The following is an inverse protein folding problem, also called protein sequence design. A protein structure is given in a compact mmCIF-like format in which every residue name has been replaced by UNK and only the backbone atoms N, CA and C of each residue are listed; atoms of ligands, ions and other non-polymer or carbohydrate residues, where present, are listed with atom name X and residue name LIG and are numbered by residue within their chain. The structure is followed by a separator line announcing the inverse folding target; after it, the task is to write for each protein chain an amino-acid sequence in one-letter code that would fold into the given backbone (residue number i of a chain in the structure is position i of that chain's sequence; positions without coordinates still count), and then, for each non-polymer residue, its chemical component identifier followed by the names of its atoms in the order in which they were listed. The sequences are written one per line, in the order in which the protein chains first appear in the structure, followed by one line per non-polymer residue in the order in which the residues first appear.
data_IF_496058283469
#
_entry.id   IF_496058283469
#
_cell.length_a   1.000
_cell.length_b   1.000
_cell.length_c   1.000
_cell.angle_alpha   90.00
_cell.angle_beta   90.00
_cell.angle_gamma   90.00
#
_symmetry.space_group_name_H-M   'P 1'
#
loop_
_entity.id
_entity.type
_entity.pdbx_description
1 polymer ?
#
# COMPACT_ATOMS: atom_id res chain seq x y z
N UNK A 1 -52.99 35.11 14.40
CA UNK A 1 -51.73 34.24 15.06
C UNK A 1 -50.91 34.93 14.54
N UNK A 2 -49.61 35.07 15.17
CA UNK A 2 -48.22 35.99 14.60
C UNK A 2 -47.72 34.55 14.82
N UNK A 3 -47.15 35.00 13.07
CA UNK A 3 -46.47 34.35 12.29
C UNK A 3 -44.87 33.75 12.97
N UNK A 4 -44.79 32.43 13.16
CA UNK A 4 -43.51 31.73 13.96
C UNK A 4 -42.75 32.19 12.80
N UNK A 5 -41.52 33.21 13.21
CA UNK A 5 -40.25 33.45 12.67
C UNK A 5 -39.22 31.99 12.63
N UNK A 6 -38.83 31.84 11.50
CA UNK A 6 -37.82 31.04 11.26
C UNK A 6 -36.73 31.47 12.09
N UNK A 7 -35.59 30.96 13.05
CA UNK A 7 -34.95 31.54 13.33
C UNK A 7 -33.85 30.62 11.94
N UNK A 8 -32.85 31.34 11.82
CA UNK A 8 -31.61 30.36 11.09
C UNK A 8 -30.40 30.51 12.23
N UNK A 9 -30.28 28.81 12.84
CA UNK A 9 -28.97 28.91 13.59
C UNK A 9 -27.79 28.50 12.88
N UNK A 10 -26.74 29.52 13.06
CA UNK A 10 -25.66 29.49 12.30
C UNK A 10 -24.55 28.90 13.33
N UNK A 11 -23.75 27.96 13.37
CA UNK A 11 -22.68 27.60 14.34
C UNK A 11 -21.38 27.46 14.09
N UNK A 12 -20.52 28.22 14.67
CA UNK A 12 -19.29 28.38 14.21
C UNK A 12 -18.11 27.45 14.79
N UNK A 13 -16.99 27.21 14.63
CA UNK A 13 -15.81 26.58 15.30
C UNK A 13 -14.59 27.08 14.64
N UNK A 14 -13.78 27.65 15.85
CA UNK A 14 -12.66 28.31 15.08
C UNK A 14 -11.73 26.88 14.65
N UNK A 15 -12.11 25.85 15.17
CA UNK A 15 -11.00 24.21 15.31
C UNK A 15 -11.93 23.65 13.44
N UNK A 16 -11.55 22.88 12.98
CA UNK A 16 -11.57 21.18 12.00
C UNK A 16 -12.56 20.69 12.74
N UNK A 17 -13.15 20.93 13.00
CA UNK A 17 -14.07 20.48 13.89
C UNK A 17 -15.78 20.03 13.56
N UNK A 18 -16.20 18.98 13.34
CA UNK A 18 -17.49 18.54 12.89
C UNK A 18 -19.08 19.05 13.56
N UNK A 19 -19.30 20.23 13.24
CA UNK A 19 -20.81 20.49 14.21
C UNK A 19 -21.51 19.57 14.88
N UNK A 20 -21.78 18.55 14.12
CA UNK A 20 -22.80 17.35 14.07
C UNK A 20 -22.30 16.20 15.07
N UNK A 21 -21.22 15.50 15.02
CA UNK A 21 -20.82 14.83 15.42
C UNK A 21 -19.19 14.99 16.68
N UNK A 22 -19.21 16.40 16.46
CA UNK A 22 -18.19 16.57 17.31
C UNK A 22 -16.59 16.18 17.05
N UNK A 23 -16.33 15.71 16.50
CA UNK A 23 -14.93 14.62 15.77
C UNK A 23 -13.98 16.28 15.37
N UNK A 24 -12.91 16.47 15.38
CA UNK A 24 -12.44 17.40 15.21
C UNK A 24 -10.54 16.57 14.29
N UNK A 25 -11.06 16.94 13.33
CA UNK A 25 -9.46 16.60 11.93
C UNK A 25 -8.24 17.47 12.80
N UNK A 26 -7.20 16.86 12.63
CA UNK A 26 -5.96 17.73 12.64
C UNK A 26 -5.89 18.55 12.20
N UNK A 27 -5.08 19.53 12.10
CA UNK A 27 -4.11 20.48 11.03
C UNK A 27 -3.38 19.62 9.80
N UNK A 28 -3.88 20.62 9.00
CA UNK A 28 -3.44 20.26 7.43
C UNK A 28 -2.26 20.75 7.36
N UNK A 29 -1.30 19.47 6.96
CA UNK A 29 -0.01 19.94 7.24
C UNK A 29 0.18 18.83 6.02
N UNK A 30 1.60 18.75 5.36
CA UNK A 30 1.98 17.78 4.51
C UNK A 30 2.13 16.63 4.45
N UNK A 31 3.14 16.76 6.29
CA UNK A 31 3.14 15.28 7.16
C UNK A 31 1.80 14.35 7.32
N UNK A 32 0.27 14.86 7.37
CA UNK A 32 -0.66 14.15 7.63
C UNK A 32 -1.00 13.62 6.14
N UNK A 33 0.02 13.81 4.75
CA UNK A 33 -0.69 13.18 3.56
C UNK A 33 0.70 12.17 3.33
N UNK A 34 1.60 11.95 4.49
CA UNK A 34 3.06 11.41 4.40
C UNK A 34 3.03 9.88 5.11
N UNK A 35 2.49 9.08 4.13
CA UNK A 35 2.48 7.25 4.71
C UNK A 35 4.17 6.83 5.22
N UNK A 36 5.12 8.21 5.06
CA UNK A 36 6.40 7.72 5.33
C UNK A 36 6.43 8.19 6.88
N UNK A 37 4.99 9.11 7.38
CA UNK A 37 5.11 9.74 8.14
C UNK A 37 4.22 9.02 9.45
N UNK A 38 4.68 9.17 11.09
CA UNK A 38 3.80 8.25 11.69
C UNK A 38 2.75 9.20 12.06
N UNK A 39 2.34 10.80 11.62
CA UNK A 39 1.36 12.02 11.59
C UNK A 39 0.28 11.30 10.33
N UNK A 40 0.56 10.86 9.46
CA UNK A 40 -0.46 10.36 8.12
C UNK A 40 -0.45 8.96 8.00
N UNK A 41 0.34 8.32 8.34
CA UNK A 41 0.27 6.86 7.74
C UNK A 41 -0.28 6.38 8.85
N UNK A 42 -1.39 4.85 8.05
CA UNK A 42 -2.37 4.18 8.50
C UNK A 42 -1.85 3.70 9.71
N UNK A 43 -2.36 3.43 11.04
CA UNK A 43 -1.87 2.85 12.50
C UNK A 43 -1.64 1.22 12.11
N UNK A 44 -2.37 1.04 11.28
CA UNK A 44 -2.19 -0.80 11.23
C UNK A 44 -1.34 -1.47 10.18
N UNK A 45 -1.32 -0.89 9.25
CA UNK A 45 0.22 -1.13 8.61
C UNK A 45 1.25 -0.23 8.51
N UNK A 46 1.48 0.95 9.32
CA UNK A 46 2.48 1.59 9.14
C UNK A 46 2.83 2.26 8.03
N UNK A 47 1.79 2.28 7.01
CA UNK A 47 1.87 3.14 6.11
C UNK A 47 2.74 2.33 5.03
N UNK A 48 3.15 0.49 5.01
CA UNK A 48 2.98 0.01 4.26
C UNK A 48 1.89 -0.07 3.26
N UNK A 49 0.74 -0.22 3.63
CA UNK A 49 -0.79 -0.31 2.60
C UNK A 49 -0.81 -1.93 2.46
N UNK A 50 0.23 -2.77 3.09
CA UNK A 50 -0.24 -4.21 3.00
C UNK A 50 0.03 -4.69 4.06
N UNK A 51 -0.88 -5.89 4.51
CA UNK A 51 -0.12 -6.88 5.81
C UNK A 51 0.24 -7.79 5.17
N UNK A 52 1.56 -8.19 5.97
CA UNK A 52 2.04 -9.96 5.54
C UNK A 52 0.84 -11.14 6.35
N UNK A 53 0.10 -12.04 5.60
CA UNK A 53 -0.49 -12.90 6.39
C UNK A 53 0.22 -14.26 5.80
N UNK A 54 -0.02 -15.17 6.71
CA UNK A 54 0.34 -16.29 6.38
C UNK A 54 -0.91 -17.34 5.11
N UNK A 55 -0.30 -17.84 4.20
CA UNK A 55 -1.62 -18.91 2.99
C UNK A 55 -1.46 -19.97 4.33
N UNK A 56 -2.69 -20.26 4.40
CA UNK A 56 -2.68 -21.66 5.50
C UNK A 56 -2.31 -23.05 3.76
N UNK A 57 -2.61 -22.93 2.70
CA UNK A 57 -2.54 -23.73 1.55
C UNK A 57 -1.02 -23.94 1.45
N UNK A 58 -0.37 -22.78 1.51
CA UNK A 58 1.37 -23.05 1.46
C UNK A 58 2.11 -23.61 2.20
N UNK A 59 1.69 -23.74 3.33
CA UNK A 59 1.88 -23.85 4.36
C UNK A 59 1.32 -25.67 5.04
N UNK A 60 0.64 -26.06 3.92
CA UNK A 60 -0.03 -27.67 4.66
C UNK A 60 0.52 -28.31 3.22
N UNK A 61 0.51 -29.52 3.52
CA UNK A 61 0.97 -31.14 2.94
C UNK A 61 -0.25 -31.71 3.35
N UNK A 62 -1.47 -31.64 1.97
CA UNK A 62 -2.37 -32.56 3.03
C UNK A 62 -2.30 -34.12 3.24
N UNK A 63 -1.82 -34.80 2.19
CA UNK A 63 -1.30 -36.17 1.91
C UNK A 63 -0.29 -36.82 3.42
N UNK A 64 0.32 -35.91 3.76
CA UNK A 64 1.11 -36.25 4.92
C UNK A 64 0.14 -35.95 6.63
N UNK A 65 0.44 -37.41 7.91
CA UNK A 65 -0.32 -37.32 8.46
C UNK A 65 -0.52 -35.43 9.27
N UNK A 66 -1.55 -35.56 10.26
CA UNK A 66 -1.41 -33.99 10.85
C UNK A 66 -0.16 -33.41 11.66
N UNK A 67 0.52 -34.29 12.11
CA UNK A 67 1.88 -33.65 13.22
C UNK A 67 3.24 -33.18 11.53
N UNK A 68 3.01 -33.85 10.42
CA UNK A 68 4.05 -33.49 9.66
C UNK A 68 3.51 -32.72 8.62
N UNK A 69 2.05 -32.47 8.56
CA UNK A 69 1.15 -31.95 7.08
C UNK A 69 1.44 -30.35 7.38
N UNK A 70 2.43 -30.12 8.78
CA UNK A 70 2.86 -28.70 8.19
C UNK A 70 4.20 -28.24 8.12
N UNK A 71 4.76 -27.26 7.05
CA UNK A 71 6.01 -27.58 6.73
C UNK A 71 6.56 -27.00 7.77
N UNK A 72 6.60 -25.74 7.84
CA UNK A 72 7.91 -25.14 9.22
C UNK A 72 7.95 -26.14 9.99
N UNK A 73 7.22 -26.47 10.23
CA UNK A 73 6.90 -27.45 11.92
C UNK A 73 8.12 -28.73 11.48
N UNK A 74 8.65 -28.75 10.55
CA UNK A 74 9.70 -29.90 9.81
C UNK A 74 11.03 -29.14 9.93
N UNK A 75 11.38 -27.64 10.31
CA UNK A 75 12.06 -27.52 10.61
C UNK A 75 12.92 -27.12 11.88
N UNK A 76 14.56 -27.44 12.07
CA UNK A 76 14.73 -26.98 13.12
C UNK A 76 14.51 -25.71 14.39
N UNK A 77 13.61 -24.91 13.48
CA UNK A 77 13.57 -23.80 13.99
C UNK A 77 12.40 -23.82 14.65
N UNK A 78 11.33 -24.80 14.26
CA UNK A 78 10.02 -24.17 14.65
C UNK A 78 9.35 -26.12 15.32
N UNK A 79 10.06 -26.82 15.10
CA UNK A 79 9.94 -28.45 15.34
C UNK A 79 9.31 -28.31 16.87
N UNK A 80 10.07 -27.58 17.95
CA UNK A 80 8.87 -27.22 19.01
C UNK A 80 7.48 -27.93 19.12
N UNK A 81 7.18 -27.44 18.10
CA UNK A 81 6.35 -26.69 18.22
C UNK A 81 4.94 -28.08 17.85
N UNK A 82 5.86 -28.94 17.42
CA UNK A 82 4.57 -30.85 17.50
C UNK A 82 4.26 -30.76 18.35
N UNK A 83 5.05 -31.06 20.06
CA UNK A 83 4.88 -31.49 21.13
C UNK A 83 3.49 -31.27 21.58
N UNK A 84 3.50 -29.46 21.72
CA UNK A 84 2.06 -28.87 21.87
C UNK A 84 0.99 -29.29 20.86
N UNK A 85 1.38 -29.33 19.40
CA UNK A 85 0.02 -29.63 18.16
C UNK A 85 -0.38 -31.50 18.84
N UNK A 86 0.35 -32.15 19.42
CA UNK A 86 0.14 -33.70 19.93
C UNK A 86 -0.83 -33.52 20.71
N UNK A 87 -0.86 -32.59 21.79
CA UNK A 87 -1.48 -32.59 23.08
C UNK A 87 -2.79 -32.04 21.82
N UNK A 88 -2.94 -30.82 21.57
CA UNK A 88 -4.23 -30.41 21.03
C UNK A 88 -5.17 -31.49 19.96
N UNK A 89 -4.19 -32.46 19.09
CA UNK A 89 -5.02 -33.39 18.64
C UNK A 89 -5.55 -34.56 19.51
N UNK A 90 -5.05 -34.72 20.87
CA UNK A 90 -5.64 -35.77 21.48
C UNK A 90 -6.30 -35.54 21.84
N UNK A 91 -6.33 -34.05 22.41
CA UNK A 91 -7.92 -33.40 23.29
C UNK A 91 -8.75 -33.38 22.42
N UNK A 92 -8.77 -33.31 21.04
CA UNK A 92 -9.42 -33.35 19.96
C UNK A 92 -9.86 -34.39 19.50
N UNK A 93 -9.38 -35.78 20.29
CA UNK A 93 -9.51 -36.64 19.78
C UNK A 93 -8.84 -37.67 18.45
N UNK A 94 -7.95 -37.00 17.29
CA UNK A 94 -7.05 -37.60 16.71
C UNK A 94 -5.89 -37.73 17.35
N UNK A 95 -5.28 -38.45 16.29
CA UNK A 95 -3.83 -38.72 16.10
C UNK A 95 -2.65 -38.34 15.79
N UNK A 96 -1.73 -37.70 16.15
CA UNK A 96 -0.76 -37.33 15.49
C UNK A 96 -0.86 -37.95 13.91
N UNK A 97 -0.70 -39.31 13.86
CA UNK A 97 -0.70 -40.03 12.49
C UNK A 97 -1.89 -39.63 11.72
N UNK A 98 -2.96 -39.56 11.72
CA UNK A 98 -4.27 -39.25 11.22
C UNK A 98 -3.95 -38.15 10.05
N UNK A 99 -3.96 -38.33 8.95
CA UNK A 99 -3.57 -37.62 7.42
C UNK A 99 -4.60 -36.49 7.66
N UNK A 100 -3.89 -35.26 7.31
CA UNK A 100 -4.25 -33.58 7.23
C UNK A 100 -5.63 -33.62 6.78
N UNK A 101 -6.07 -33.88 5.40
CA UNK A 101 -6.94 -34.15 4.60
C UNK A 101 -8.14 -34.78 5.34
N UNK A 102 -8.53 -35.81 6.44
CA UNK A 102 -9.35 -36.45 6.96
C UNK A 102 -9.47 -35.70 8.37
N UNK A 103 -8.69 -35.01 8.70
CA UNK A 103 -9.75 -33.80 9.70
C UNK A 103 -10.54 -33.04 9.46
N UNK A 104 -11.52 -32.98 10.07
CA UNK A 104 -12.51 -31.78 10.17
C UNK A 104 -12.20 -30.32 9.86
N UNK A 105 -13.16 -29.84 9.59
CA UNK A 105 -12.78 -28.01 8.84
C UNK A 105 -12.78 -27.41 9.99
N UNK A 106 -13.73 -27.69 11.61
CA UNK A 106 -13.24 -27.11 12.51
C UNK A 106 -12.19 -27.68 13.56
N UNK A 107 -11.57 -28.71 12.87
CA UNK A 107 -10.26 -29.20 13.69
C UNK A 107 -9.15 -28.31 13.20
N UNK A 108 -9.04 -28.48 11.80
CA UNK A 108 -8.14 -27.78 11.25
C UNK A 108 -7.69 -26.22 11.78
N UNK A 109 -9.28 -25.51 11.74
CA UNK A 109 -9.56 -23.87 11.90
C UNK A 109 -8.28 -24.07 14.07
N UNK A 110 -9.00 -24.75 14.30
CA UNK A 110 -8.50 -24.96 15.60
C UNK A 110 -7.02 -24.86 15.67
N UNK A 111 -6.40 -26.21 15.03
CA UNK A 111 -4.87 -26.47 15.04
C UNK A 111 -4.13 -25.06 14.55
N UNK A 112 -4.62 -24.39 13.78
CA UNK A 112 -4.24 -23.46 12.83
C UNK A 112 -3.95 -22.01 13.07
N UNK A 113 -5.39 -21.29 13.61
CA UNK A 113 -5.86 -20.10 14.31
C UNK A 113 -5.91 -20.23 16.01
N UNK A 114 -6.07 -21.15 16.64
CA UNK A 114 -6.07 -21.41 18.24
C UNK A 114 -7.78 -21.72 18.94
N UNK A 115 -7.28 -21.79 20.02
CA UNK A 115 -8.48 -21.41 20.83
C UNK A 115 -8.13 -21.15 22.28
N UNK A 116 -7.95 -20.00 22.59
CA UNK A 116 -7.52 -19.40 24.06
C UNK A 116 -8.34 -20.23 25.18
N UNK A 117 -9.21 -20.55 24.59
CA UNK A 117 -10.77 -20.01 26.31
C UNK A 117 -10.93 -21.49 26.71
N UNK A 118 -10.47 -22.68 25.90
CA UNK A 118 -10.43 -23.95 26.41
C UNK A 118 -9.24 -24.41 26.29
N UNK A 119 -8.31 -24.26 25.53
CA UNK A 119 -7.20 -25.13 25.10
C UNK A 119 -5.72 -24.29 25.15
N UNK A 120 -5.84 -22.99 25.58
CA UNK A 120 -4.79 -22.20 25.78
C UNK A 120 -3.51 -22.29 24.41
N UNK A 121 -4.48 -22.82 23.53
CA UNK A 121 -3.70 -22.81 22.50
C UNK A 121 -3.41 -21.51 21.09
N UNK A 122 -2.29 -21.08 21.32
CA UNK A 122 -2.44 -19.53 20.65
C UNK A 122 -2.89 -20.35 19.22
N UNK A 123 -2.60 -21.40 18.11
CA UNK A 123 -2.82 -21.29 17.09
C UNK A 123 -1.24 -21.60 15.74
N UNK A 124 -1.35 -22.15 15.34
CA UNK A 124 0.20 -22.31 14.08
C UNK A 124 0.55 -20.80 13.51
N UNK A 125 -0.53 -20.54 12.78
CA UNK A 125 -0.12 -19.25 12.18
C UNK A 125 -0.15 -18.21 13.35
N UNK A 126 -0.89 -17.56 13.96
CA UNK A 126 -0.51 -16.65 14.47
C UNK A 126 1.07 -16.32 15.63
N UNK A 127 1.22 -18.03 15.83
CA UNK A 127 2.49 -17.88 16.15
C UNK A 127 3.81 -17.71 15.31
N UNK A 128 3.69 -18.06 13.69
CA UNK A 128 4.64 -18.00 13.09
C UNK A 128 4.24 -16.39 12.41
N UNK A 129 3.30 -15.74 12.65
CA UNK A 129 2.83 -14.53 12.04
C UNK A 129 3.84 -13.49 13.23
N UNK A 130 3.29 -13.80 14.51
CA UNK A 130 4.47 -13.10 15.56
C UNK A 130 5.73 -13.68 15.73
N UNK A 131 6.23 -14.60 15.24
CA UNK A 131 7.61 -15.18 15.29
C UNK A 131 8.30 -14.58 13.84
N UNK A 132 7.57 -14.14 12.81
CA UNK A 132 8.04 -13.85 11.32
C UNK A 132 8.51 -11.99 11.95
N UNK A 133 7.34 -11.08 12.94
CA UNK A 133 7.63 -9.72 13.07
C UNK A 133 9.00 -9.63 14.17
N UNK A 134 8.92 -10.49 15.41
CA UNK A 134 9.62 -10.24 16.55
C UNK A 134 10.97 -10.61 16.44
N UNK A 135 11.13 -11.70 15.36
CA UNK A 135 12.59 -12.02 15.13
C UNK A 135 13.09 -11.30 14.78
N UNK A 136 14.75 -11.08 15.31
CA UNK A 136 15.72 -10.08 14.33
C UNK A 136 16.33 -11.12 13.46
N UNK A 137 16.45 -12.53 13.65
CA UNK A 137 17.10 -13.36 13.07
C UNK A 137 16.91 -13.73 11.82
N UNK A 138 17.60 -12.92 10.80
CA UNK A 138 17.62 -13.45 9.01
C UNK A 138 17.13 -15.06 9.02
N UNK A 139 17.33 -16.04 9.56
CA UNK A 139 16.79 -17.51 9.16
C UNK A 139 15.34 -17.95 9.39
N UNK A 140 14.84 -17.26 10.64
CA UNK A 140 13.42 -17.11 10.77
C UNK A 140 12.78 -16.56 9.45
N UNK A 141 13.31 -15.33 8.95
CA UNK A 141 12.27 -14.96 7.93
C UNK A 141 12.77 -15.80 6.79
N UNK A 142 13.76 -15.99 6.34
CA UNK A 142 13.93 -16.52 5.00
C UNK A 142 13.06 -18.24 5.27
N UNK A 143 13.28 -18.97 6.05
CA UNK A 143 12.44 -19.57 6.48
C UNK A 143 10.77 -19.80 6.38
N UNK A 144 10.19 -18.28 6.32
CA UNK A 144 8.81 -18.14 6.28
C UNK A 144 8.42 -17.18 5.70
N UNK A 145 9.30 -16.63 4.42
CA UNK A 145 8.64 -16.10 3.43
C UNK A 145 8.37 -16.48 2.22
N UNK A 146 8.45 -18.15 2.00
CA UNK A 146 7.61 -18.92 1.08
C UNK A 146 6.11 -19.06 1.53
N UNK A 147 5.84 -19.14 2.76
CA UNK A 147 4.59 -19.17 3.34
C UNK A 147 3.39 -17.72 3.27
N UNK A 148 4.46 -16.21 3.63
CA UNK A 148 4.09 -15.13 3.65
C UNK A 148 3.52 -14.80 1.92
N UNK A 149 2.12 -13.60 2.03
CA UNK A 149 1.75 -13.05 0.87
C UNK A 149 1.36 -12.35 1.61
N UNK A 150 1.47 -10.87 0.68
CA UNK A 150 1.13 -9.60 1.08
C UNK A 150 -0.27 -9.56 0.18
N UNK A 151 -1.56 -9.27 1.69
CA UNK A 151 -2.51 -8.85 1.33
C UNK A 151 -2.92 -7.36 1.56
N UNK A 152 -3.64 -6.73 0.88
CA UNK A 152 -4.20 -5.28 0.74
C UNK A 152 -4.75 -5.21 2.15
N UNK A 153 -4.00 -3.91 3.11
CA UNK A 153 -4.01 -4.15 4.64
C UNK A 153 -5.63 -3.21 4.92
N UNK A 154 -6.60 -4.42 5.74
CA UNK A 154 -8.01 -4.02 5.52
C UNK A 154 -8.81 -3.09 6.18
N UNK A 155 -7.68 -1.93 6.89
CA UNK A 155 -8.07 -0.66 7.08
C UNK A 155 -8.14 0.56 6.56
N UNK A 156 -7.03 0.58 5.83
CA UNK A 156 -6.84 1.42 4.38
C UNK A 156 -6.96 1.33 3.01
N UNK A 157 -7.41 0.20 3.02
CA UNK A 157 -7.73 -0.34 1.36
C UNK A 157 -6.52 -0.02 0.61
N UNK A 158 -5.12 -0.43 1.04
CA UNK A 158 -4.02 -0.18 0.25
C UNK A 158 -3.30 1.29 0.39
N UNK A 159 -4.15 2.05 0.57
CA UNK A 159 -3.95 3.91 0.68
C UNK A 159 -2.97 4.08 1.29
N UNK A 160 -2.33 3.32 2.55
CA UNK A 160 -1.32 3.91 3.33
C UNK A 160 -1.79 5.07 4.62
N UNK A 161 -2.33 5.41 4.27
CA UNK A 161 -2.80 6.43 4.93
C UNK A 161 -3.73 6.53 6.07
N UNK A 162 -3.94 7.71 6.84
CA UNK A 162 -5.38 7.29 7.93
C UNK A 162 -6.57 8.23 7.10
N UNK A 163 -7.65 8.14 7.54
CA UNK A 163 -9.20 7.93 7.68
C UNK A 163 -9.05 9.64 7.25
N UNK A 164 -8.76 10.36 8.27
CA UNK A 164 -8.61 11.50 8.51
C UNK A 164 -8.01 12.40 7.01
N UNK A 165 -6.27 11.80 6.56
CA UNK A 165 -6.06 12.35 5.73
C UNK A 165 -6.59 12.03 4.54
N UNK A 166 -7.47 10.66 4.40
CA UNK A 166 -8.35 10.37 3.24
C UNK A 166 -9.66 11.62 2.94
N UNK A 167 -9.46 11.78 4.13
CA UNK A 167 -11.01 12.68 4.47
C UNK A 167 -10.64 14.06 3.94
N UNK A 168 -9.37 14.33 3.18
CA UNK A 168 -9.55 15.45 2.52
C UNK A 168 -9.59 15.89 1.30
N UNK A 169 -10.47 16.53 0.53
CA UNK A 169 -11.00 16.00 -1.25
C UNK A 169 -10.57 17.32 -1.49
N UNK A 170 -9.82 17.04 -3.07
CA UNK A 170 -10.01 18.13 -4.05
C UNK A 170 -10.69 17.74 -5.19
N UNK A 171 -11.37 18.27 -5.63
CA UNK A 171 -12.10 18.36 -6.35
C UNK A 171 -13.20 16.89 -6.90
N UNK A 172 -13.75 16.86 -4.92
CA UNK A 172 -14.19 15.61 -4.80
C UNK A 172 -13.46 13.99 -4.62
N UNK A 173 -12.48 14.48 -4.85
CA UNK A 173 -11.11 13.46 -4.84
C UNK A 173 -10.25 13.17 -3.94
N UNK A 174 -10.19 12.44 -2.46
CA UNK A 174 -8.63 12.10 -2.28
C UNK A 174 -7.39 12.13 -2.40
N UNK A 175 -5.93 12.74 -2.53
CA UNK A 175 -5.60 12.00 -2.19
C UNK A 175 -4.80 10.93 -3.06
N UNK A 176 -5.33 9.51 -2.25
CA UNK A 176 -5.58 8.00 -2.83
C UNK A 176 -6.15 7.89 -4.08
N UNK A 177 -7.05 8.99 -4.32
CA UNK A 177 -8.08 8.65 -5.82
C UNK A 177 -7.37 8.63 -6.63
N UNK A 178 -6.63 10.33 -6.38
CA UNK A 178 -5.60 10.51 -7.28
C UNK A 178 -4.59 10.02 -7.90
N UNK A 179 -3.67 9.99 -6.91
CA UNK A 179 -2.37 8.88 -7.12
C UNK A 179 -3.00 7.57 -7.73
N UNK A 180 -4.12 6.79 -7.66
CA UNK A 180 -4.34 5.71 -8.37
C UNK A 180 -4.97 5.81 -9.73
N UNK A 181 -4.66 6.95 -10.55
CA UNK A 181 -5.41 7.35 -11.55
C UNK A 181 -3.66 6.86 -12.69
N UNK A 182 -4.07 6.42 -13.81
CA UNK A 182 -2.84 6.98 -14.62
C UNK A 182 -2.26 8.03 -14.49
N UNK A 183 -1.21 8.50 -15.00
CA UNK A 183 -0.68 9.44 -14.75
C UNK A 183 -1.06 10.44 -16.10
N UNK A 184 -1.64 9.64 -17.12
CA UNK A 184 -2.06 10.78 -17.99
C UNK A 184 -3.87 11.40 -17.68
N UNK A 185 -4.50 10.50 -17.05
CA UNK A 185 -5.43 11.08 -16.18
C UNK A 185 -5.19 11.72 -15.62
N UNK A 186 -4.16 11.69 -14.34
CA UNK A 186 -4.23 12.86 -13.64
C UNK A 186 -3.32 13.61 -13.78
N UNK A 187 -2.43 13.74 -14.79
CA UNK A 187 -2.36 15.27 -15.26
C UNK A 187 -3.59 15.78 -16.23
N UNK A 188 -4.26 15.60 -16.83
CA UNK A 188 -5.95 16.15 -17.21
C UNK A 188 -6.50 16.57 -16.04
N UNK A 189 -6.90 15.56 -14.92
CA UNK A 189 -7.49 16.26 -13.88
C UNK A 189 -6.59 17.58 -13.25
N UNK A 190 -5.89 18.18 -12.82
CA UNK A 190 -5.08 18.82 -12.55
C UNK A 190 -5.04 19.98 -13.25
N UNK A 191 -4.84 19.53 -14.71
CA UNK A 191 -4.93 20.68 -16.18
C UNK A 191 -6.45 21.30 -15.50
N UNK A 192 -7.99 20.81 -15.62
CA UNK A 192 -8.71 20.77 -15.13
C UNK A 192 -8.70 21.44 -13.81
N UNK A 193 -8.04 21.40 -12.72
CA UNK A 193 -8.72 22.09 -11.33
C UNK A 193 -8.02 23.47 -11.62
N UNK A 194 -6.84 23.61 -12.06
CA UNK A 194 -5.77 24.78 -12.08
C UNK A 194 -7.43 25.86 -12.80
N UNK A 195 -7.79 25.46 -13.70
CA UNK A 195 -9.24 26.18 -14.57
C UNK A 195 -10.21 26.54 -13.66
N UNK A 196 -10.47 25.76 -12.64
CA UNK A 196 -11.62 25.95 -12.04
C UNK A 196 -11.09 26.80 -10.55
N UNK A 197 -10.16 26.76 -10.54
CA UNK A 197 -9.34 27.54 -8.93
C UNK A 197 -10.04 29.17 -8.84
N UNK A 198 -10.34 29.60 -8.03
CA UNK A 198 -10.83 30.97 -7.64
C UNK A 198 -9.62 31.70 -7.22
N UNK A 199 -9.58 33.29 -7.83
CA UNK A 199 -8.45 34.17 -7.73
C UNK A 199 -7.72 33.93 -6.32
N UNK A 200 -8.35 33.39 -5.54
CA UNK A 200 -7.68 33.35 -3.86
C UNK A 200 -6.90 31.90 -3.79
N UNK A 201 -7.30 30.78 -3.88
CA UNK A 201 -6.82 29.57 -4.28
C UNK A 201 -5.37 29.72 -5.41
N UNK A 202 -5.84 30.67 -6.99
CA UNK A 202 -4.71 30.29 -7.14
C UNK A 202 -3.26 31.34 -6.90
N UNK A 203 -3.33 32.21 -6.06
CA UNK A 203 -2.02 32.94 -5.50
C UNK A 203 -1.36 31.90 -4.46
N UNK A 204 -2.02 31.40 -3.95
CA UNK A 204 -1.01 30.21 -3.05
C UNK A 204 -0.73 29.01 -3.90
N UNK A 205 -1.61 28.45 -5.10
CA UNK A 205 -1.25 26.64 -5.32
C UNK A 205 -1.25 26.65 -7.21
N UNK A 206 -1.58 28.04 -7.93
CA UNK A 206 -0.72 27.75 -9.37
C UNK A 206 0.53 27.39 -9.41
N UNK A 207 1.43 27.74 -9.08
CA UNK A 207 3.25 27.28 -8.97
C UNK A 207 3.29 25.71 -8.80
N UNK A 208 2.50 25.33 -8.08
CA UNK A 208 2.24 23.94 -7.33
C UNK A 208 1.85 23.34 -8.02
N UNK A 209 0.64 23.70 -8.99
CA UNK A 209 0.04 22.65 -9.85
C UNK A 209 0.63 23.06 -11.22
N UNK A 210 1.31 23.91 -11.69
CA UNK A 210 2.44 24.09 -12.85
C UNK A 210 3.52 23.22 -12.85
N UNK A 211 3.93 22.83 -11.28
CA UNK A 211 4.95 21.96 -11.46
C UNK A 211 4.37 20.59 -11.47
N UNK A 212 3.28 20.25 -10.79
CA UNK A 212 2.32 18.67 -10.68
C UNK A 212 2.29 18.56 -11.96
N UNK A 213 1.91 19.42 -12.66
CA UNK A 213 1.16 19.23 -14.08
C UNK A 213 2.42 19.30 -15.20
N UNK A 214 3.99 19.66 -14.94
CA UNK A 214 5.21 19.61 -16.07
C UNK A 214 5.77 18.29 -15.64
N UNK A 215 5.83 17.92 -13.90
CA UNK A 215 6.34 16.55 -13.96
C UNK A 215 5.16 15.31 -14.13
N UNK A 216 3.89 15.14 -14.34
CA UNK A 216 3.40 14.04 -15.07
C UNK A 216 3.52 14.37 -16.91
N UNK A 217 3.49 15.44 -17.41
CA UNK A 217 3.97 15.51 -18.55
C UNK A 217 5.38 14.95 -19.00
N UNK A 218 6.29 15.57 -18.16
CA UNK A 218 7.25 14.24 -18.42
C UNK A 218 7.31 12.75 -18.94
N UNK A 219 6.15 12.48 -17.55
CA UNK A 219 5.83 10.97 -17.34
C UNK A 219 5.02 10.13 -19.09
N UNK A 220 4.49 11.25 -19.04
CA UNK A 220 4.07 11.37 -20.65
C UNK A 220 4.95 11.06 -21.67
N UNK A 221 5.84 12.22 -21.94
CA UNK A 221 6.37 12.23 -22.94
C UNK A 221 7.33 10.94 -23.12
N UNK A 222 7.72 10.18 -22.00
CA UNK A 222 8.39 9.02 -21.74
C UNK A 222 7.40 8.00 -22.03
N UNK A 223 6.35 8.01 -22.57
CA UNK A 223 5.65 7.10 -22.68
C UNK A 223 4.78 6.20 -21.24
N UNK A 224 5.19 6.80 -20.46
CA UNK A 224 4.52 6.37 -18.91
C UNK A 224 3.26 6.94 -18.51
N UNK A 225 2.20 7.39 -19.50
CA UNK A 225 1.19 7.42 -19.23
C UNK A 225 -0.31 6.58 -18.77
N UNK A 226 0.29 5.54 -18.80
CA UNK A 226 -0.55 3.73 -18.45
C UNK A 226 -0.24 3.82 -16.80
N UNK A 227 1.09 4.30 -16.45
CA UNK A 227 1.30 4.22 -15.04
C UNK A 227 0.31 5.09 -13.85
N UNK A 228 0.03 4.58 -12.95
CA UNK A 228 -0.28 5.39 -11.77
C UNK A 228 0.89 5.83 -11.10
N UNK A 229 0.40 6.48 -9.99
CA UNK A 229 1.71 6.99 -9.47
C UNK A 229 1.90 6.33 -7.92
N UNK A 230 0.43 5.40 -7.48
CA UNK A 230 0.86 4.42 -6.64
C UNK A 230 1.25 2.97 -6.83
N UNK A 231 1.68 2.83 -8.15
CA UNK A 231 2.89 1.63 -8.53
C UNK A 231 4.17 1.52 -7.42
N UNK A 232 4.46 0.05 -6.98
CA UNK A 232 5.20 -0.16 -6.20
C UNK A 232 6.34 -0.14 -7.26
N UNK A 233 7.38 0.95 -6.72
CA UNK A 233 8.87 0.63 -7.45
C UNK A 233 9.12 -0.56 -7.92
N UNK A 234 9.40 -1.55 -7.34
CA UNK A 234 9.94 -2.81 -7.48
C UNK A 234 9.28 -4.12 -8.18
N UNK A 235 8.31 -3.47 -8.86
CA UNK A 235 7.02 -3.98 -9.92
C UNK A 235 7.58 -3.36 -11.44
N UNK A 236 8.42 -2.59 -11.61
CA UNK A 236 8.96 -1.47 -12.63
C UNK A 236 9.98 -2.88 -13.78
N UNK A 237 9.39 -2.55 -14.51
CA UNK A 237 10.46 -3.23 -15.33
C UNK A 237 12.01 -2.13 -15.70
N UNK A 238 12.98 -2.73 -16.14
CA UNK A 238 14.00 -2.23 -16.16
C UNK A 238 14.12 -1.08 -16.90
N UNK A 239 13.33 -1.10 -18.47
CA UNK A 239 13.35 0.20 -18.92
C UNK A 239 12.21 1.00 -18.38
N UNK A 240 10.87 0.97 -17.85
CA UNK A 240 10.42 1.59 -17.06
C UNK A 240 10.88 2.51 -15.94
N UNK A 241 12.07 1.64 -14.89
CA UNK A 241 12.61 2.55 -14.22
C UNK A 241 13.64 3.55 -14.60
N UNK A 242 14.09 3.13 -16.12
CA UNK A 242 14.82 4.07 -16.60
C UNK A 242 14.33 5.31 -17.44
N UNK A 243 13.60 5.50 -18.18
CA UNK A 243 12.35 6.12 -17.71
C UNK A 243 12.09 7.47 -16.78
N UNK A 244 10.81 6.30 -16.20
CA UNK A 244 10.97 7.29 -14.70
C UNK A 244 12.23 8.23 -14.29
N UNK A 245 13.74 7.93 -14.44
CA UNK A 245 14.79 8.31 -13.72
C UNK A 245 14.86 9.85 -15.11
N UNK A 246 14.52 9.11 -16.18
CA UNK A 246 15.05 10.36 -17.39
C UNK A 246 14.57 11.56 -17.01
N UNK A 247 12.64 10.94 -17.13
CA UNK A 247 11.72 11.93 -16.15
C UNK A 247 12.01 12.86 -15.53
N UNK A 248 12.51 12.15 -14.55
CA UNK A 248 12.84 12.96 -13.08
C UNK A 248 14.52 14.17 -13.51
N UNK A 249 15.24 13.39 -14.33
CA UNK A 249 16.28 14.42 -14.68
C UNK A 249 15.91 15.55 -15.36
N UNK A 250 14.64 15.44 -16.64
CA UNK A 250 14.20 16.70 -16.82
C UNK A 250 13.33 17.92 -16.23
N UNK A 251 13.25 17.01 -14.98
CA UNK A 251 12.43 18.09 -13.78
C UNK A 251 13.65 18.77 -13.01
N UNK A 252 14.49 17.98 -12.82
CA UNK A 252 15.75 19.05 -12.76
C UNK A 252 16.15 20.36 -13.32
N UNK A 253 15.65 20.98 -14.35
CA UNK A 253 16.55 21.61 -15.16
C UNK A 253 18.17 22.23 -14.91
N UNK A 254 18.86 20.79 -14.51
CA UNK A 254 20.42 21.46 -14.78
C UNK A 254 21.15 21.39 -16.01
N UNK A 255 21.72 22.22 -16.05
CA UNK A 255 22.63 22.92 -16.87
C UNK A 255 24.54 22.75 -17.08
N UNK A 256 24.81 22.15 -17.94
CA UNK A 256 26.46 22.01 -18.05
C UNK A 256 26.57 20.05 -17.27
N UNK A 257 25.54 19.54 -17.89
CA UNK A 257 25.74 18.00 -17.28
C UNK A 257 25.92 16.98 -18.53
N UNK A 258 26.48 16.17 -18.31
CA UNK A 258 27.07 15.16 -19.24
C UNK A 258 26.24 14.37 -19.02
N UNK A 259 25.00 13.48 -19.98
CA UNK A 259 23.93 13.00 -19.66
C UNK A 259 24.51 11.19 -20.70
N UNK A 260 24.98 10.35 -19.98
CA UNK A 260 25.50 9.19 -20.15
C UNK A 260 24.00 8.24 -20.47
N UNK A 261 23.20 7.64 -21.13
CA UNK A 261 21.99 6.81 -21.69
C UNK A 261 22.49 5.48 -22.28
N UNK A 262 21.74 4.45 -21.49
CA UNK A 262 22.01 3.37 -21.96
C UNK A 262 20.94 2.54 -22.14
N UNK A 263 21.08 2.14 -23.70
CA UNK A 263 20.06 2.17 -24.63
C UNK A 263 18.54 2.63 -24.40
N UNK A 264 18.21 3.64 -23.71
CA UNK A 264 16.70 4.07 -23.49
C UNK A 264 15.90 3.63 -24.75
N UNK A 265 15.95 3.14 -25.42
CA UNK A 265 14.28 2.87 -26.39
C UNK A 265 14.46 1.38 -25.74
N UNK A 266 14.78 0.61 -24.81
CA UNK A 266 14.32 -1.04 -24.14
C UNK A 266 12.51 -0.98 -23.80
N UNK A 267 12.36 -1.71 -24.24
CA UNK A 267 10.74 -1.79 -23.75
C UNK A 267 10.15 -0.82 -24.13
N UNK A 268 10.41 -0.38 -25.17
CA UNK A 268 9.29 1.09 -26.44
C UNK A 268 8.41 0.74 -27.69
N UNK A 269 7.27 0.37 -27.12
CA UNK A 269 6.78 0.84 -28.45
C UNK A 269 7.76 1.55 -29.74
N UNK A 270 7.44 1.25 -30.87
CA UNK A 270 8.51 1.78 -32.46
C UNK A 270 7.73 3.32 -32.60
N UNK A 271 6.09 3.62 -31.96
CA UNK A 271 5.66 4.72 -32.24
C UNK A 271 5.68 5.76 -30.92
N UNK A 272 6.64 5.30 -29.79
CA UNK A 272 6.99 5.98 -29.29
C UNK A 272 8.34 6.86 -28.68
N UNK A 273 8.95 5.89 -29.96
CA UNK A 273 10.44 5.86 -30.15
C UNK A 273 10.27 7.70 -30.64
N UNK A 274 9.83 8.38 -31.38
CA UNK A 274 9.49 10.00 -31.85
C UNK A 274 9.34 10.81 -30.16
N UNK A 275 8.64 10.39 -29.68
CA UNK A 275 8.73 11.34 -28.28
C UNK A 275 9.49 11.26 -27.37
N UNK A 276 10.22 9.94 -27.35
CA UNK A 276 11.34 9.97 -26.50
C UNK A 276 12.35 10.74 -27.03
N UNK A 277 12.94 10.58 -28.90
CA UNK A 277 13.69 11.18 -29.43
C UNK A 277 13.61 12.99 -29.17
N UNK A 278 12.17 13.40 -29.05
CA UNK A 278 11.75 14.87 -28.67
C UNK A 278 12.41 15.48 -27.36
N UNK A 279 11.99 14.31 -26.24
CA UNK A 279 12.40 14.65 -24.84
C UNK A 279 13.64 14.85 -25.00
N UNK A 280 14.26 13.73 -25.13
CA UNK A 280 16.19 13.73 -25.44
C UNK A 280 16.90 15.21 -26.01
N UNK A 281 16.35 15.70 -27.34
CA UNK A 281 16.25 17.23 -28.05
C UNK A 281 16.31 17.90 -26.98
N UNK A 282 14.91 17.72 -26.22
CA UNK A 282 14.66 18.84 -24.86
C UNK A 282 15.72 19.09 -24.22
N UNK A 283 16.45 17.81 -23.36
CA UNK A 283 17.24 17.86 -22.36
C UNK A 283 18.62 18.29 -22.90
N UNK A 284 18.91 18.26 -24.27
CA UNK A 284 20.27 18.97 -24.98
C UNK A 284 20.14 20.53 -25.02
N UNK A 285 18.84 20.89 -25.52
CA UNK A 285 18.54 22.20 -25.78
C UNK A 285 18.25 22.67 -24.29
N UNK A 286 18.75 22.83 -23.22
CA UNK A 286 18.14 23.03 -22.15
C UNK A 286 19.37 24.34 -21.77
#
# INVERSE_FOLDING_TARGET
MPSKKKYVEEIYSEKNACPEHGISLPELSARLFSFNSPYGACPDCKGLGVKWEIAPESLIDEEKPAEEAIKPLQTMTFNYLKWPLRRVLRYLGYTPRTKWKNLPEEVKNIILYGDKTHLEWEGIIPHLERRFLESETEKVREELEDYIREKTCPTCGGSRLRKEALSVLIDGKSIWDIVQMPVGEAKKFFENLREKLTEKEKQIADRLLEEIINRLGFLVNVGLDYLTLSRTATTLSGGEAQRIRLATQLGSKLTGVLYVLDEPSIGLHPRDTTKLINTLKGLRDL
#
